data_IF_041574837171
#
_entry.id   IF_041574837171
#
_cell.length_a   1.000
_cell.length_b   1.000
_cell.length_c   1.000
_cell.angle_alpha   90.00
_cell.angle_beta   90.00
_cell.angle_gamma   90.00
#
_symmetry.space_group_name_H-M   'P 1'
#
loop_
_entity.id
_entity.type
_entity.pdbx_description
1 polymer ?
#
# COMPACT_ATOMS: atom_id res chain seq x y z
N UNK A 1 6.97 12.14 -7.64
CA UNK A 1 5.80 13.26 -7.25
C UNK A 1 6.58 14.45 -6.55
N UNK A 2 6.95 15.37 -7.36
CA UNK A 2 7.70 16.34 -6.85
C UNK A 2 6.83 17.46 -6.04
N UNK A 3 5.38 17.62 -6.06
CA UNK A 3 4.33 18.71 -5.39
C UNK A 3 4.34 18.78 -4.28
N UNK A 4 3.91 20.11 -3.87
CA UNK A 4 4.09 20.23 -2.55
C UNK A 4 2.70 19.68 -2.02
N UNK A 5 2.24 19.31 -0.81
CA UNK A 5 1.10 19.13 -0.29
C UNK A 5 -0.18 19.95 -0.33
N UNK A 6 0.04 21.19 -0.08
CA UNK A 6 -0.86 22.09 -1.14
C UNK A 6 -0.99 22.19 -2.55
N UNK A 7 -0.43 21.93 -3.53
CA UNK A 7 -0.60 21.55 -4.56
C UNK A 7 -1.08 20.56 -4.53
N UNK A 8 -1.19 18.98 -4.16
CA UNK A 8 -1.73 17.92 -4.42
C UNK A 8 -3.54 17.52 -3.86
N UNK A 9 -3.59 19.23 -2.83
CA UNK A 9 -5.30 18.73 -2.43
C UNK A 9 -6.10 19.55 -3.62
N UNK A 10 -5.46 20.46 -4.75
CA UNK A 10 -5.99 20.81 -5.96
C UNK A 10 -6.76 19.97 -6.47
N UNK A 11 -7.88 20.12 -7.47
CA UNK A 11 -8.48 19.27 -8.46
C UNK A 11 -7.50 18.37 -9.11
N UNK A 12 -6.97 17.23 -8.96
CA UNK A 12 -6.21 16.42 -10.02
C UNK A 12 -6.98 16.19 -11.62
N UNK A 13 -6.48 16.46 -12.65
CA UNK A 13 -7.22 16.27 -13.99
C UNK A 13 -6.04 14.91 -14.46
N UNK A 14 -6.49 13.91 -15.00
CA UNK A 14 -6.01 12.33 -15.42
C UNK A 14 -6.00 13.18 -17.29
N UNK A 15 -5.07 12.80 -17.65
CA UNK A 15 -4.76 12.63 -19.55
C UNK A 15 -3.91 11.51 -19.99
N UNK A 16 -4.26 10.90 -20.51
CA UNK A 16 -3.50 9.79 -21.12
C UNK A 16 -2.69 10.30 -22.90
N UNK A 17 -1.99 9.94 -22.92
CA UNK A 17 -0.75 10.15 -24.12
C UNK A 17 -1.87 9.82 -25.56
N UNK A 18 -2.22 10.06 -26.46
CA UNK A 18 -2.73 9.48 -27.40
C UNK A 18 -4.22 9.26 -27.34
N UNK A 19 -5.06 9.27 -26.24
CA UNK A 19 -6.26 9.25 -25.64
C UNK A 19 -7.22 10.49 -25.84
N UNK A 20 -8.63 10.61 -26.50
CA UNK A 20 -9.46 11.45 -26.39
C UNK A 20 -10.10 10.80 -24.87
N UNK A 21 -9.82 11.80 -24.12
CA UNK A 21 -10.33 12.09 -22.30
C UNK A 21 -11.81 12.62 -22.65
N UNK A 22 -12.71 11.92 -22.56
CA UNK A 22 -13.35 12.87 -23.23
C UNK A 22 -14.54 12.43 -21.23
N UNK A 23 -14.70 11.61 -20.70
CA UNK A 23 -15.00 11.50 -19.39
C UNK A 23 -14.07 11.82 -17.89
N UNK A 24 -13.74 12.90 -17.81
CA UNK A 24 -12.60 12.96 -16.33
C UNK A 24 -12.70 12.23 -15.20
N UNK A 25 -14.05 12.21 -14.82
CA UNK A 25 -14.63 11.32 -14.07
C UNK A 25 -13.97 9.21 -14.04
N UNK A 26 -14.08 8.90 -14.99
CA UNK A 26 -13.80 7.69 -15.52
C UNK A 26 -12.18 7.73 -15.65
N UNK A 27 -11.83 8.66 -16.57
CA UNK A 27 -9.90 8.74 -16.01
C UNK A 27 -9.47 8.81 -15.05
N UNK A 28 -9.97 9.37 -14.06
CA UNK A 28 -9.64 9.28 -12.56
C UNK A 28 -9.95 8.06 -11.74
N UNK A 29 -10.83 7.18 -12.15
CA UNK A 29 -11.23 6.03 -11.73
C UNK A 29 -10.25 4.90 -12.09
N UNK A 30 -9.69 4.90 -13.44
CA UNK A 30 -9.06 3.94 -14.18
C UNK A 30 -7.52 4.37 -13.70
N UNK A 31 -6.98 5.67 -13.50
CA UNK A 31 -5.63 6.22 -13.02
C UNK A 31 -5.71 5.39 -11.92
N UNK A 32 -6.59 5.53 -10.56
CA UNK A 32 -6.22 4.53 -9.49
C UNK A 32 -6.22 3.76 -9.52
N UNK A 33 -6.48 2.41 -10.77
CA UNK A 33 -7.19 1.35 -10.65
C UNK A 33 -5.99 0.81 -11.36
N UNK A 34 -5.11 1.22 -11.90
CA UNK A 34 -3.95 1.32 -12.82
C UNK A 34 -2.53 0.96 -11.85
N UNK A 35 -2.53 2.09 -11.55
CA UNK A 35 -1.77 2.17 -10.56
C UNK A 35 -1.76 1.45 -9.47
N UNK A 36 -2.77 1.17 -8.66
CA UNK A 36 -2.94 -0.20 -7.75
C UNK A 36 -2.34 -1.16 -8.08
N UNK A 37 -2.44 -1.84 -9.08
CA UNK A 37 -1.41 -3.35 -10.00
C UNK A 37 -0.32 -2.94 -9.81
N UNK A 38 0.29 -1.46 -10.32
CA UNK A 38 1.66 -0.84 -10.15
C UNK A 38 2.24 -1.53 -8.67
N UNK A 39 1.36 -0.31 -7.74
CA UNK A 39 2.07 -0.29 -6.27
C UNK A 39 2.13 -1.73 -5.88
N UNK A 40 1.39 -3.01 -6.54
CA UNK A 40 1.46 -4.47 -5.64
C UNK A 40 1.95 -5.27 -6.67
N UNK A 41 3.13 -4.68 -8.14
CA UNK A 41 3.77 -5.38 -8.35
C UNK A 41 4.80 -6.34 -8.26
N UNK A 42 4.76 -7.10 -8.01
CA UNK A 42 5.58 -8.32 -7.51
C UNK A 42 7.41 -7.90 -7.84
N UNK A 43 7.68 -7.36 -9.21
CA UNK A 43 8.51 -7.27 -9.65
C UNK A 43 9.54 -5.67 -9.05
N UNK A 44 8.61 -4.70 -8.25
CA UNK A 44 9.52 -3.81 -7.64
C UNK A 44 9.77 -4.55 -6.00
N UNK A 45 9.20 -5.56 -5.60
CA UNK A 45 9.36 -6.16 -4.91
C UNK A 45 9.07 -4.97 -2.94
N UNK A 46 8.59 -4.57 -3.33
CA UNK A 46 8.10 -3.37 -2.50
C UNK A 46 7.12 -3.71 -1.17
N UNK A 47 6.15 -4.46 -1.33
CA UNK A 47 5.48 -5.23 -0.93
C UNK A 47 5.45 -6.87 -1.04
N UNK A 48 5.13 -8.18 -0.43
CA UNK A 48 5.05 -9.27 -0.21
C UNK A 48 3.68 -9.77 0.37
N UNK A 49 2.97 -10.97 0.26
CA UNK A 49 2.05 -11.34 0.79
C UNK A 49 2.35 -11.54 2.48
N UNK A 50 1.26 -11.64 3.80
CA UNK A 50 1.78 -11.96 4.83
C UNK A 50 2.19 -13.55 5.18
N UNK A 51 1.36 -14.14 3.97
CA UNK A 51 1.89 -15.39 4.10
C UNK A 51 0.82 -16.41 3.36
N UNK A 52 1.41 -17.72 3.00
CA UNK A 52 0.97 -18.58 1.59
C UNK A 52 -0.46 -18.67 1.97
N UNK A 53 -1.15 -18.57 2.54
CA UNK A 53 -2.56 -18.79 2.64
C UNK A 53 -3.55 -16.85 2.83
N UNK A 54 -2.88 -15.91 2.80
CA UNK A 54 -3.66 -14.79 2.93
C UNK A 54 -3.30 -13.82 1.48
N UNK A 55 -4.01 -13.42 0.98
CA UNK A 55 -3.64 -12.27 -0.26
C UNK A 55 -3.88 -11.03 0.45
N UNK A 56 -3.63 -10.32 1.89
CA UNK A 56 -3.17 -9.49 2.50
C UNK A 56 -1.50 -9.01 2.41
N UNK A 57 -1.12 -7.65 1.44
CA UNK A 57 0.04 -7.22 1.49
C UNK A 57 0.68 -6.34 3.03
N UNK A 58 1.61 -6.96 2.83
CA UNK A 58 2.71 -6.08 3.49
C UNK A 58 4.01 -5.46 3.37
N UNK A 59 4.84 -4.99 3.17
CA UNK A 59 5.94 -4.24 3.94
C UNK A 59 6.87 -5.12 3.25
N UNK A 60 7.45 -5.43 1.98
CA UNK A 60 8.76 -6.18 1.97
C UNK A 60 10.44 -6.03 2.56
N UNK A 61 10.61 -6.76 3.66
CA UNK A 61 11.75 -5.75 4.32
C UNK A 61 12.77 -5.89 3.27
N UNK A 62 12.96 -6.70 2.54
CA UNK A 62 14.36 -6.92 1.09
C UNK A 62 13.43 -5.63 -0.32
N UNK A 63 13.02 -4.63 0.05
CA UNK A 63 12.53 -3.98 -0.62
C UNK A 63 13.40 -3.43 -1.45
N UNK A 64 14.57 -2.99 -1.22
CA UNK A 64 15.61 -2.20 -1.38
C UNK A 64 16.82 -2.80 -2.30
N UNK A 65 16.30 -4.43 -2.48
CA UNK A 65 16.82 -5.26 -3.38
C UNK A 65 17.32 -5.09 -4.94
N UNK A 66 16.22 -4.69 -5.28
CA UNK A 66 15.62 -4.19 -7.07
C UNK A 66 15.93 -2.74 -6.88
N UNK A 67 15.65 -2.06 -5.91
CA UNK A 67 15.39 -0.89 -6.49
C UNK A 67 15.88 0.16 -4.95
N UNK A 68 17.56 0.77 -5.11
CA UNK A 68 17.86 1.51 -4.47
C UNK A 68 17.62 2.43 -3.33
N UNK A 69 16.53 3.42 -4.28
CA UNK A 69 15.62 4.33 -3.83
C UNK A 69 14.44 3.92 -3.36
N UNK A 70 13.80 2.86 -3.37
CA UNK A 70 13.18 2.19 -2.77
C UNK A 70 12.05 3.24 -1.68
N UNK A 71 12.60 3.55 -0.64
CA UNK A 71 12.29 4.84 0.18
C UNK A 71 11.51 6.00 -0.70
N UNK A 72 11.88 6.57 -1.77
CA UNK A 72 11.19 7.78 -2.35
C UNK A 72 9.89 7.06 -3.20
N UNK A 73 9.97 5.38 -3.24
CA UNK A 73 8.66 4.77 -4.19
C UNK A 73 7.84 4.98 -2.86
N UNK A 74 7.98 4.30 -1.25
CA UNK A 74 6.97 4.16 -0.25
C UNK A 74 6.38 5.86 0.20
N UNK A 75 7.50 6.77 -0.16
CA UNK A 75 6.68 8.26 0.18
C UNK A 75 5.88 8.89 -1.41
N UNK A 76 5.91 7.77 -2.34
CA UNK A 76 5.36 8.21 -3.70
C UNK A 76 3.64 7.13 -3.24
N UNK A 77 4.21 5.77 -2.94
CA UNK A 77 2.76 5.28 -2.38
C UNK A 77 1.60 6.23 -1.64
N UNK A 78 2.53 6.51 -0.04
CA UNK A 78 1.85 7.37 0.93
C UNK A 78 1.08 8.21 0.38
N UNK A 79 1.74 8.70 -0.54
CA UNK A 79 1.06 10.48 -1.29
C UNK A 79 0.10 9.68 -2.05
N UNK A 80 -0.33 8.95 -2.91
CA UNK A 80 -1.16 8.42 -3.89
C UNK A 80 -2.20 7.54 -3.37
N UNK A 81 -1.66 6.83 -2.27
CA UNK A 81 -2.93 6.68 -1.06
C UNK A 81 -3.54 8.20 -0.28
N UNK A 82 -2.86 8.73 0.05
CA UNK A 82 -3.64 10.28 0.73
C UNK A 82 -4.82 10.98 -0.47
N UNK A 83 -3.77 11.05 -1.64
CA UNK A 83 -4.96 11.35 -2.91
C UNK A 83 -6.00 10.91 -3.20
N UNK A 84 -5.79 9.49 -3.22
CA UNK A 84 -7.14 8.30 -3.29
C UNK A 84 -8.60 8.78 -2.54
N UNK A 85 -7.73 8.97 -1.01
CA UNK A 85 -8.54 9.09 -0.02
C UNK A 85 -8.86 10.92 0.05
N UNK A 86 -8.25 11.99 -0.58
CA UNK A 86 -8.69 12.96 -1.03
C UNK A 86 -10.03 13.31 -1.85
N UNK A 87 -9.94 12.74 -3.04
CA UNK A 87 -10.49 12.44 -4.32
C UNK A 87 -11.88 11.17 -4.42
N UNK A 88 -12.01 11.00 -3.38
CA UNK A 88 -12.33 9.60 -2.56
C UNK A 88 -12.55 8.80 -3.74
N UNK A 89 -11.33 8.01 -4.50
CA UNK A 89 -11.08 7.00 -4.69
C UNK A 89 -10.81 5.75 -4.29
N UNK A 90 -10.81 4.66 -4.85
CA UNK A 90 -10.06 3.75 -4.42
C UNK A 90 -9.18 2.78 -4.89
N UNK A 91 -8.06 2.31 -4.08
CA UNK A 91 -7.20 1.60 -4.45
C UNK A 91 -7.55 0.01 -4.53
N UNK A 92 -6.97 -0.93 -5.74
CA UNK A 92 -7.28 -1.91 -5.44
C UNK A 92 -6.41 -3.13 -4.81
N UNK A 93 -6.33 -2.72 -3.31
CA UNK A 93 -5.03 -3.25 -2.40
C UNK A 93 -5.51 -3.60 -1.58
N UNK A 94 -5.22 -5.08 -1.33
CA UNK A 94 -5.69 -5.53 -0.08
C UNK A 94 -4.47 -5.69 1.42
N UNK A 95 -4.47 -4.25 1.86
CA UNK A 95 -2.99 -4.29 2.87
C UNK A 95 -3.75 -5.07 4.35
N UNK A 96 -3.13 -5.27 4.86
CA UNK A 96 -2.51 -6.58 6.49
C UNK A 96 -3.45 -5.00 7.27
N UNK A 97 -3.98 -5.90 8.30
CA UNK A 97 -4.29 -5.59 9.32
C UNK A 97 -3.37 -4.68 10.13
N UNK A 98 -1.87 -5.04 10.24
CA UNK A 98 -1.04 -4.39 10.52
C UNK A 98 -0.04 -3.52 9.72
N UNK A 99 -0.66 -3.29 8.71
CA UNK A 99 0.01 -1.96 7.79
C UNK A 99 -1.49 -1.18 8.21
N UNK A 100 -2.49 -1.21 8.04
CA UNK A 100 -3.31 -0.13 8.87
C UNK A 100 -2.79 0.29 9.72
N UNK A 101 -2.69 -0.27 11.48
CA UNK A 101 -2.62 -0.25 12.48
C UNK A 101 -1.01 0.61 12.58
N UNK A 102 -0.26 0.08 12.21
CA UNK A 102 1.03 1.19 11.58
C UNK A 102 0.70 2.77 11.15
N UNK A 103 -0.25 2.69 9.93
CA UNK A 103 -0.71 3.92 9.69
C UNK A 103 -1.24 4.32 10.19
N UNK A 104 -2.09 4.16 10.89
CA UNK A 104 -3.09 4.92 12.12
C UNK A 104 -2.50 5.30 13.46
N UNK A 105 -0.65 4.96 13.32
CA UNK A 105 -0.20 5.04 14.84
C UNK A 105 -0.82 4.47 15.91
N UNK A 106 -1.40 3.08 15.47
CA UNK A 106 -1.53 2.21 16.75
C UNK A 106 -0.87 1.49 17.15
N UNK A 107 -0.44 1.12 18.52
CA UNK A 107 0.09 0.38 19.17
C UNK A 107 0.15 -1.58 18.72
N UNK A 108 1.01 -2.29 18.18
CA UNK A 108 1.14 -3.33 17.90
C UNK A 108 1.19 -4.00 19.50
N UNK A 109 0.42 -4.98 19.57
CA UNK A 109 0.59 -6.00 20.95
C UNK A 109 0.95 -7.97 20.60
N UNK A 110 1.09 -8.48 20.95
CA UNK A 110 1.44 -9.79 21.20
C UNK A 110 0.37 -10.72 20.24
N UNK A 111 -0.90 -10.49 20.29
CA UNK A 111 -2.14 -10.79 19.75
C UNK A 111 -2.25 -10.38 18.26
N UNK A 112 -1.99 -9.26 18.25
CA UNK A 112 -1.26 -8.73 16.64
C UNK A 112 -0.18 -9.88 15.65
N UNK A 113 0.11 -10.87 16.31
CA UNK A 113 1.33 -11.59 15.84
C UNK A 113 0.42 -12.40 14.67
N UNK A 114 -0.56 -13.20 15.19
CA UNK A 114 -1.75 -13.43 14.88
C UNK A 114 -1.96 -13.74 13.47
N UNK A 115 -1.83 -12.66 12.92
CA UNK A 115 -1.89 -12.09 11.77
C UNK A 115 -1.12 -11.79 10.81
N UNK A 116 0.39 -11.93 11.31
CA UNK A 116 1.42 -11.72 10.19
C UNK A 116 1.84 -13.60 10.37
N UNK A 117 1.78 -14.05 11.67
CA UNK A 117 2.76 -15.41 11.52
C UNK A 117 1.49 -15.82 12.43
N UNK A 118 1.01 -16.82 12.20
CA UNK A 118 -0.19 -17.52 13.09
C UNK A 118 0.67 -18.79 13.79
N UNK A 119 2.09 -19.02 13.21
CA UNK A 119 2.60 -20.42 13.75
C UNK A 119 3.75 -20.07 14.62
N UNK A 120 4.41 -19.02 13.94
CA UNK A 120 5.30 -18.09 15.70
C UNK A 120 4.29 -17.39 16.81
N UNK A 121 2.81 -17.00 16.40
CA UNK A 121 2.31 -16.44 17.49
C UNK A 121 2.30 -18.05 18.43
N UNK A 122 1.28 -18.89 17.80
CA UNK A 122 1.33 -19.98 18.41
C UNK A 122 2.16 -20.49 19.23
N UNK A 123 3.82 -20.82 18.51
CA UNK A 123 4.77 -20.86 19.06
C UNK A 123 5.42 -20.70 20.41
N UNK A 124 5.37 -18.66 20.13
CA UNK A 124 5.47 -18.14 21.62
C UNK A 124 4.72 -17.83 22.59
N UNK A 125 4.03 -18.69 22.30
CA UNK A 125 2.09 -17.99 23.37
C UNK A 125 2.66 -19.58 24.00
N UNK A 126 2.73 -20.67 23.80
CA UNK A 126 3.11 -21.77 24.09
C UNK A 126 4.26 -21.49 25.05
N UNK A 127 5.11 -20.95 24.77
CA UNK A 127 6.52 -21.01 26.19
C UNK A 127 5.86 -20.24 26.94
N UNK A 128 5.17 -19.17 26.98
CA UNK A 128 4.13 -18.61 28.08
C UNK A 128 4.23 -19.55 29.35
N UNK A 129 3.75 -21.05 29.20
CA UNK A 129 3.09 -21.50 30.07
C UNK A 129 4.36 -22.53 30.59
N UNK A 130 5.56 -22.02 30.24
CA UNK A 130 6.90 -23.26 30.69
C UNK A 130 7.92 -21.57 31.73
#
# INVERSE_FOLDING_TARGET
MHKSAKELKKKIKIKYIGENGLDAGGLLRDFFYQISKEIVNPNYLFFKYTNDKSYELNINPISGLNEPNHLKYFKFIGRIMGLALLHNQFLSVNFSYIFYKKLLSRNLSFKDLIFLDPELYKNLNWLKYI
#
